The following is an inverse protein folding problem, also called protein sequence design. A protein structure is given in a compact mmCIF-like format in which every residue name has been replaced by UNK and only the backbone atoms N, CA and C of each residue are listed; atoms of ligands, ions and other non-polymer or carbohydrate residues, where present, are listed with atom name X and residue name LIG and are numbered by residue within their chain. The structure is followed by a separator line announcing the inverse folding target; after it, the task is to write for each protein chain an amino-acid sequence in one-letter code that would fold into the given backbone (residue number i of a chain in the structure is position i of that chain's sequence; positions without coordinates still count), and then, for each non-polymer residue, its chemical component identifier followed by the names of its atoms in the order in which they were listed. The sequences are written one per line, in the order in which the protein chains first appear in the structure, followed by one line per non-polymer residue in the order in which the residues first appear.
data_IF_452110272758
#
_entry.id   IF_452110272758
#
_cell.length_a   1.000
_cell.length_b   1.000
_cell.length_c   1.000
_cell.angle_alpha   90.00
_cell.angle_beta   90.00
_cell.angle_gamma   90.00
#
_symmetry.space_group_name_H-M   'P 1'
#
loop_
_entity.id
_entity.type
_entity.pdbx_description
1 polymer ?
#
# COMPACT_ATOMS: atom_id res chain seq x y z
N UNK A 1 -0.46 -3.31 19.66
CA UNK A 1 0.46 -1.93 20.07
C UNK A 1 1.56 -1.71 19.13
N UNK A 2 1.96 -0.99 18.41
CA UNK A 2 3.25 -0.24 17.07
C UNK A 2 3.41 0.71 16.99
N UNK A 3 3.80 1.01 15.88
CA UNK A 3 4.32 2.29 15.27
C UNK A 3 3.51 2.13 14.00
N UNK A 4 3.49 3.17 13.58
CA UNK A 4 3.05 4.07 12.46
C UNK A 4 3.81 5.00 11.60
N UNK A 5 4.38 5.40 10.49
CA UNK A 5 4.41 6.03 9.89
C UNK A 5 3.97 7.37 9.44
N UNK A 6 2.44 7.50 9.69
CA UNK A 6 1.66 8.84 9.20
C UNK A 6 2.54 10.28 10.05
N UNK A 7 1.89 10.07 11.41
CA UNK A 7 2.47 11.55 12.28
C UNK A 7 4.00 11.84 11.93
N UNK A 8 5.17 11.22 11.68
CA UNK A 8 6.26 11.35 11.06
C UNK A 8 6.73 11.68 10.12
N UNK A 9 6.04 10.90 8.57
CA UNK A 9 6.41 10.82 7.53
C UNK A 9 5.56 11.15 7.03
N UNK A 10 4.19 11.29 6.75
CA UNK A 10 3.13 11.16 5.83
C UNK A 10 3.62 10.04 4.57
N UNK A 11 3.09 10.97 3.64
CA UNK A 11 3.58 10.01 2.39
C UNK A 11 4.64 9.70 1.83
N UNK A 12 5.46 10.09 2.56
CA UNK A 12 7.29 10.42 2.28
C UNK A 12 8.32 8.93 3.08
N UNK A 13 7.62 8.60 3.53
CA UNK A 13 8.24 7.06 4.04
C UNK A 13 9.18 6.69 3.28
N UNK A 14 10.55 6.47 3.50
CA UNK A 14 11.53 5.47 2.92
C UNK A 14 11.55 4.28 3.49
N UNK A 15 12.09 3.27 2.64
CA UNK A 15 12.25 2.04 3.47
C UNK A 15 13.24 2.01 4.29
N UNK A 16 14.32 2.88 4.13
CA UNK A 16 15.64 3.00 4.82
C UNK A 16 15.01 3.45 6.51
N UNK A 17 14.02 4.52 6.12
CA UNK A 17 13.69 5.62 7.45
C UNK A 17 12.48 4.06 8.16
N UNK A 18 11.71 3.43 7.55
CA UNK A 18 10.79 2.02 8.04
C UNK A 18 12.00 1.19 8.81
N UNK A 19 12.99 0.64 7.80
CA UNK A 19 14.19 -0.29 8.69
C UNK A 19 14.69 0.49 9.83
N UNK A 20 15.20 1.27 9.79
CA UNK A 20 15.45 2.24 11.03
C UNK A 20 14.69 2.41 12.18
N UNK A 21 13.18 2.18 12.20
CA UNK A 21 12.04 1.84 13.33
C UNK A 21 12.18 1.01 13.86
N UNK A 22 12.10 0.28 12.74
CA UNK A 22 12.10 -1.66 13.23
C UNK A 22 12.78 -1.37 14.19
N UNK A 23 13.93 -1.77 13.49
CA UNK A 23 15.31 -2.14 14.51
C UNK A 23 15.35 -1.38 15.60
N UNK A 24 15.12 -0.40 16.15
CA UNK A 24 14.86 0.63 17.43
C UNK A 24 13.60 -0.34 18.62
N UNK A 25 12.51 -0.05 17.53
CA UNK A 25 11.64 -1.13 18.29
C UNK A 25 11.20 -2.67 18.94
N UNK A 26 12.34 -2.99 17.48
CA UNK A 26 12.79 -4.93 18.26
C UNK A 26 13.80 -4.50 19.33
N UNK A 27 14.71 -3.66 19.43
CA UNK A 27 15.64 -3.69 20.65
C UNK A 27 15.21 -2.68 21.58
N UNK A 28 14.01 -2.34 21.83
CA UNK A 28 14.01 -1.67 22.60
C UNK A 28 12.79 -1.32 23.47
N UNK A 29 11.44 -2.07 22.63
CA UNK A 29 9.85 -1.97 23.10
C UNK A 29 9.32 -3.40 22.88
N UNK A 30 10.00 -4.02 22.00
CA UNK A 30 9.40 -5.22 21.91
C UNK A 30 9.28 -6.11 23.24
N UNK A 31 10.11 -6.25 23.89
CA UNK A 31 10.05 -6.84 25.44
C UNK A 31 8.86 -6.41 26.15
N UNK A 32 7.97 -5.41 25.71
CA UNK A 32 7.06 -4.11 26.09
C UNK A 32 5.57 -4.32 25.42
N UNK A 33 5.88 -5.31 24.62
CA UNK A 33 4.50 -6.07 24.38
C UNK A 33 4.33 -5.07 22.64
N UNK A 34 4.87 -4.14 22.47
CA UNK A 34 5.03 -3.48 20.92
C UNK A 34 5.61 -4.48 20.02
N UNK A 35 4.59 -4.64 18.80
CA UNK A 35 4.76 -5.83 17.83
C UNK A 35 4.31 -5.35 16.14
N UNK A 36 3.69 -4.23 16.09
CA UNK A 36 3.21 -3.51 15.14
C UNK A 36 4.38 -2.78 14.18
N UNK A 37 4.68 -2.94 12.63
CA UNK A 37 5.48 -1.61 12.38
C UNK A 37 4.50 -1.55 10.83
N UNK A 38 3.92 -0.31 10.91
CA UNK A 38 3.10 0.15 10.10
C UNK A 38 3.27 0.95 8.73
N UNK A 39 3.30 0.78 7.87
CA UNK A 39 3.57 1.50 6.88
C UNK A 39 2.46 2.46 6.00
N UNK A 40 2.07 3.46 6.61
CA UNK A 40 0.74 3.97 6.12
C UNK A 40 0.43 4.68 4.84
N UNK A 41 -0.38 5.16 4.51
CA UNK A 41 -1.15 6.03 3.29
C UNK A 41 -0.11 6.22 2.15
N UNK A 42 -0.41 5.94 1.07
CA UNK A 42 0.69 6.37 -0.35
C UNK A 42 1.86 5.80 -0.75
N UNK A 43 1.92 4.75 -0.14
CA UNK A 43 3.55 3.94 -0.38
C UNK A 43 3.47 3.66 -1.64
N UNK A 44 2.13 3.97 -2.44
CA UNK A 44 2.77 3.27 -4.16
C UNK A 44 2.40 4.68 -4.86
N UNK A 45 2.56 5.67 -4.11
CA UNK A 45 3.06 7.00 -4.44
C UNK A 45 4.71 6.94 -4.84
N UNK A 46 5.49 7.95 -6.03
CA UNK A 46 6.40 7.58 -5.76
C UNK A 46 7.08 9.29 -5.20
N UNK A 47 8.31 9.00 -5.05
CA UNK A 47 9.08 10.18 -3.95
C UNK A 47 8.84 11.66 -5.05
N UNK A 48 8.68 11.92 -6.46
CA UNK A 48 8.05 12.87 -7.24
C UNK A 48 6.78 13.43 -7.03
N UNK A 49 5.91 12.39 -5.94
CA UNK A 49 4.79 13.15 -5.85
C UNK A 49 3.54 12.55 -6.66
N UNK A 50 2.29 12.48 -5.79
CA UNK A 50 1.55 11.41 -7.18
C UNK A 50 0.54 12.41 -8.14
N UNK A 51 1.21 12.43 -9.14
CA UNK A 51 0.21 13.29 -10.37
C UNK A 51 -0.47 11.98 -10.71
N UNK A 52 -1.84 12.12 -11.43
CA UNK A 52 -2.82 11.67 -11.94
C UNK A 52 -2.18 10.39 -12.96
N UNK A 53 -2.90 9.34 -12.41
CA UNK A 53 -2.35 8.34 -13.70
C UNK A 53 -0.89 7.65 -13.06
N UNK A 54 0.01 8.14 -11.88
CA UNK A 54 1.40 7.62 -11.74
C UNK A 54 1.14 6.84 -10.83
N UNK A 55 0.13 6.02 -9.95
CA UNK A 55 0.51 5.19 -9.13
C UNK A 55 0.68 3.75 -9.68
N UNK A 56 1.70 2.98 -8.98
CA UNK A 56 2.17 1.99 -9.10
C UNK A 56 1.06 0.87 -9.29
N UNK A 57 0.51 0.51 -10.30
CA UNK A 57 -0.58 -1.05 -10.16
C UNK A 57 0.29 -1.94 -10.76
N UNK A 58 -0.71 -3.09 -10.69
CA UNK A 58 -0.19 -4.15 -11.39
C UNK A 58 -1.43 -4.74 -12.82
N UNK A 59 -0.94 -5.65 -13.38
CA UNK A 59 -1.70 -5.64 -14.69
C UNK A 59 -2.96 -5.77 -14.43
N UNK A 60 -3.17 -6.47 -12.96
CA UNK A 60 -4.86 -6.40 -12.41
C UNK A 60 -5.16 -5.54 -11.05
N UNK A 61 -4.64 -4.07 -11.45
CA UNK A 61 -4.85 -3.24 -11.19
C UNK A 61 -5.07 -3.11 -9.13
N UNK A 62 -3.80 -3.84 -8.97
CA UNK A 62 -3.99 -3.92 -7.18
C UNK A 62 -2.55 -3.03 -7.38
N UNK A 63 -2.16 -2.36 -6.44
CA UNK A 63 -1.29 -1.53 -5.94
C UNK A 63 0.01 -1.52 -5.89
N UNK A 64 0.94 -1.61 -5.94
CA UNK A 64 2.57 -1.53 -5.82
C UNK A 64 3.10 -1.17 -5.33
N UNK A 65 3.92 -1.33 -4.05
CA UNK A 65 5.08 -0.62 -3.36
C UNK A 65 6.32 0.53 -4.62
N UNK A 66 6.42 1.85 -4.37
CA UNK A 66 7.19 2.68 -5.28
C UNK A 66 8.57 2.55 -5.13
N UNK A 67 9.08 1.63 -6.32
CA UNK A 67 11.01 1.38 -6.21
C UNK A 67 11.83 1.99 -5.61
N UNK A 68 11.66 3.33 -5.79
CA UNK A 68 12.13 4.27 -5.52
C UNK A 68 12.37 5.37 -3.94
N UNK A 69 11.18 4.55 -3.24
CA UNK A 69 11.00 4.72 -2.08
C UNK A 69 11.26 3.34 -1.38
N UNK A 70 10.90 2.60 -2.08
CA UNK A 70 11.06 0.99 -1.33
C UNK A 70 11.91 0.15 -2.64
N UNK A 71 13.16 0.40 -1.95
CA UNK A 71 13.64 -0.42 -3.38
C UNK A 71 14.03 -1.82 -3.25
N UNK A 72 13.85 -2.31 -2.47
CA UNK A 72 13.42 -4.05 -1.98
C UNK A 72 12.29 -4.90 -2.76
N UNK A 73 11.31 -3.83 -3.28
CA UNK A 73 10.19 -4.25 -3.60
C UNK A 73 10.20 -4.11 -5.40
N UNK A 74 11.65 -3.60 -6.43
CA UNK A 74 11.75 -3.83 -7.18
C UNK A 74 11.33 -5.30 -7.77
N UNK A 75 11.25 -5.54 -8.98
CA UNK A 75 11.51 -7.06 -10.00
C UNK A 75 9.98 -7.97 -9.48
N UNK A 76 8.88 -6.81 -9.23
CA UNK A 76 7.69 -7.90 -8.97
C UNK A 76 8.12 -7.85 -7.42
N UNK A 77 8.73 -7.84 -6.33
CA UNK A 77 8.99 -8.36 -4.87
C UNK A 77 7.83 -8.04 -3.86
N UNK A 78 7.55 -6.81 -4.74
CA UNK A 78 5.82 -6.22 -3.36
C UNK A 78 6.68 -5.99 -2.05
N UNK A 79 6.02 -5.60 -1.07
CA UNK A 79 6.41 -5.95 0.38
C UNK A 79 7.40 -7.07 0.82
N UNK A 80 7.29 -8.26 -0.09
CA UNK A 80 7.27 -9.44 0.74
C UNK A 80 9.50 -9.56 1.49
N UNK A 81 9.98 -8.77 0.84
CA UNK A 81 11.46 -8.67 1.79
C UNK A 81 11.38 -7.61 2.68
N UNK A 82 10.49 -6.70 2.59
CA UNK A 82 10.67 -6.07 3.75
C UNK A 82 9.84 -6.37 5.08
N UNK A 83 8.44 -7.00 4.44
CA UNK A 83 7.83 -8.35 5.36
C UNK A 83 8.67 -9.05 6.31
N UNK A 84 9.12 -9.84 5.38
CA UNK A 84 10.44 -10.99 5.90
C UNK A 84 11.48 -10.62 6.89
N UNK A 85 12.16 -9.08 6.54
CA UNK A 85 12.84 -8.70 7.48
C UNK A 85 12.35 -7.95 8.59
N UNK A 86 10.55 -7.53 8.84
CA UNK A 86 10.05 -6.97 10.31
C UNK A 86 9.91 -8.28 10.89
N UNK A 87 9.43 -9.66 10.28
CA UNK A 87 9.41 -10.94 10.54
C UNK A 87 10.58 -11.33 11.29
N UNK A 88 11.66 -11.25 10.85
CA UNK A 88 13.07 -11.85 11.40
C UNK A 88 13.62 -11.28 12.92
N UNK A 89 13.05 -9.96 13.12
CA UNK A 89 13.30 -9.03 14.59
C UNK A 89 12.05 -9.38 15.15
N UNK A 90 11.27 -10.86 14.69
CA UNK A 90 10.19 -11.00 15.67
C UNK A 90 9.18 -10.02 16.05
N UNK A 91 8.96 -9.28 14.74
CA UNK A 91 7.90 -8.29 15.00
C UNK A 91 6.80 -8.46 13.92
N UNK A 92 5.76 -7.39 13.59
CA UNK A 92 4.87 -7.80 12.70
C UNK A 92 4.58 -6.79 11.71
N UNK A 93 4.39 -6.91 10.24
CA UNK A 93 4.12 -5.90 9.22
C UNK A 93 2.61 -5.55 9.09
N UNK A 94 2.61 -4.08 8.49
CA UNK A 94 1.47 -4.18 8.10
C UNK A 94 1.27 -2.58 7.36
N UNK A 95 0.31 -2.52 6.74
CA UNK A 95 -0.14 -1.51 6.01
C UNK A 95 -1.06 -0.78 5.84
N UNK A 96 -1.35 0.29 5.54
CA UNK A 96 -2.55 1.12 5.05
C UNK A 96 -2.94 1.02 3.68
N UNK A 97 -4.22 0.65 3.42
CA UNK A 97 -4.70 1.22 2.10
C UNK A 97 -6.37 1.67 1.94
N UNK A 98 -6.65 2.13 0.72
CA UNK A 98 -7.37 2.93 0.46
C UNK A 98 -8.82 1.73 -0.16
N UNK A 99 -9.82 2.70 0.83
CA UNK A 99 -11.20 1.73 0.66
C UNK A 99 -11.17 1.69 -1.38
N UNK A 100 -11.84 0.73 -2.13
CA UNK A 100 -12.26 0.40 -3.09
C UNK A 100 -11.18 0.16 -3.72
N UNK A 101 -11.05 0.88 -5.28
CA UNK A 101 -10.53 0.21 -6.58
C UNK A 101 -9.94 1.43 -7.20
N UNK A 102 -8.65 1.24 -7.50
CA UNK A 102 -7.95 2.01 -7.71
C UNK A 102 -8.20 3.13 -9.58
N UNK A 103 -8.80 4.33 -9.94
CA UNK A 103 -9.04 4.58 -11.03
C UNK A 103 -8.59 4.92 -11.99
N UNK A 104 -7.07 4.56 -11.79
CA UNK A 104 -6.30 4.23 -13.08
C UNK A 104 -6.81 2.81 -13.51
N UNK A 105 -6.72 1.80 -13.00
CA UNK A 105 -7.53 0.26 -13.02
C UNK A 105 -8.78 0.61 -14.00
N UNK A 106 -10.07 1.20 -13.03
CA UNK A 106 -11.08 1.43 -13.96
C UNK A 106 -11.53 2.23 -15.43
N UNK A 107 -10.02 3.26 -15.05
CA UNK A 107 -9.87 3.83 -16.83
C UNK A 107 -9.22 3.19 -17.41
N UNK A 108 -8.70 2.10 -17.35
CA UNK A 108 -7.88 1.42 -18.02
C UNK A 108 -8.49 -0.05 -18.37
N UNK A 109 -9.53 -0.24 -17.56
CA UNK A 109 -10.63 -1.57 -17.68
C UNK A 109 -9.43 -2.41 -17.59
N UNK A 110 -9.04 -2.82 -16.09
CA UNK A 110 -7.76 -3.88 -16.47
C UNK A 110 -8.90 -4.81 -15.35
N UNK A 111 -8.37 -6.21 -15.99
CA UNK A 111 -8.91 -7.20 -15.57
C UNK A 111 -8.99 -7.79 -13.97
N UNK A 112 -10.08 -8.16 -13.57
CA UNK A 112 -10.26 -8.96 -12.34
C UNK A 112 -9.15 -9.94 -12.21
N UNK A 113 -8.09 -10.53 -11.18
CA UNK A 113 -7.31 -11.72 -11.32
C UNK A 113 -7.95 -12.61 -10.77
N UNK A 114 -8.19 -13.65 -11.72
CA UNK A 114 -8.95 -14.82 -11.06
C UNK A 114 -10.97 -14.79 -11.17
N UNK A 115 -10.75 -13.52 -12.02
CA UNK A 115 -12.57 -13.64 -12.48
C UNK A 115 -12.54 -13.44 -13.80
N UNK A 116 -14.16 -13.71 -14.37
CA UNK A 116 -14.24 -13.01 -15.92
C UNK A 116 -14.41 -11.33 -15.90
N UNK A 117 -14.52 -10.58 -15.02
CA UNK A 117 -14.77 -9.24 -14.67
C UNK A 117 -13.40 -8.38 -14.57
N UNK A 118 -14.12 -7.35 -15.40
CA UNK A 118 -13.02 -5.99 -15.64
C UNK A 118 -13.51 -5.05 -14.32
N UNK A 119 -11.91 -4.01 -14.16
CA UNK A 119 -12.18 -2.87 -13.35
C UNK A 119 -13.94 -2.03 -13.29
N UNK A 120 -14.13 -2.36 -14.42
CA UNK A 120 -15.08 -0.99 -14.76
C UNK A 120 -16.57 -1.52 -14.52
N UNK A 121 -16.63 -2.98 -14.46
CA UNK A 121 -17.81 -3.38 -13.77
C UNK A 121 -18.17 -3.64 -12.33
N UNK A 122 -17.00 -3.76 -11.63
CA UNK A 122 -16.58 -3.61 -9.97
C UNK A 122 -16.57 -2.23 -9.81
N UNK A 123 -16.96 -1.27 -10.33
CA UNK A 123 -16.94 0.47 -9.67
C UNK A 123 -18.09 0.85 -9.26
N UNK A 124 -18.10 1.66 -7.89
CA UNK A 124 -18.71 2.33 -7.96
C UNK A 124 -18.14 3.84 -8.19
N UNK A 125 -18.70 4.45 -9.21
CA UNK A 125 -18.50 5.88 -9.44
C UNK A 125 -19.28 6.58 -8.66
N UNK A 126 -20.32 6.31 -7.88
CA UNK A 126 -20.86 7.25 -6.77
C UNK A 126 -20.41 7.21 -5.34
N UNK A 127 -19.53 6.27 -5.07
CA UNK A 127 -18.96 6.63 -3.96
C UNK A 127 -17.38 6.87 -3.93
N UNK A 128 -16.95 7.76 -4.39
CA UNK A 128 -15.40 8.40 -4.00
C UNK A 128 -14.95 8.50 -2.83
N UNK A 129 -13.65 8.55 -2.49
CA UNK A 129 -13.24 8.92 -1.22
C UNK A 129 -13.40 10.57 -1.64
N UNK A 130 -13.72 11.26 -0.47
CA UNK A 130 -13.87 12.82 -0.60
C UNK A 130 -12.56 13.53 0.20
N UNK A 131 -11.58 12.78 0.54
CA UNK A 131 -10.12 13.21 0.92
C UNK A 131 -8.82 12.57 0.06
N UNK A 132 -9.06 11.64 -0.54
CA UNK A 132 -8.08 11.11 -1.44
C UNK A 132 -8.20 10.39 -2.84
N UNK A 133 -7.86 11.38 -3.88
CA UNK A 133 -8.66 10.87 -5.60
C UNK A 133 -8.18 9.93 -6.44
N UNK A 134 -7.40 8.92 -5.39
CA UNK A 134 -6.68 7.94 -6.19
C UNK A 134 -7.93 6.45 -6.33
N UNK A 135 -9.11 6.34 -5.33
CA UNK A 135 -10.02 5.18 -5.35
C UNK A 135 -11.16 5.97 -6.17
N UNK A 136 -12.16 4.87 -6.62
CA UNK A 136 -13.64 4.86 -6.64
C UNK A 136 -13.92 3.85 -5.75
N UNK A 137 -15.13 3.38 -5.16
CA UNK A 137 -15.66 2.45 -4.54
C UNK A 137 -15.50 1.28 -5.62
N UNK A 138 -15.90 0.26 -4.87
CA UNK A 138 -16.52 -1.58 -5.27
C UNK A 138 -18.09 -1.57 -5.35
N UNK A 139 -18.29 -1.84 -6.07
CA UNK A 139 -19.37 -1.67 -6.45
C UNK A 139 -20.41 -3.34 -5.80
N UNK A 140 -21.60 -3.27 -5.04
CA UNK A 140 -22.41 -4.55 -4.42
C UNK A 140 -22.72 -5.25 -5.67
N UNK A 141 -22.01 -6.13 -6.46
CA UNK A 141 -22.38 -6.68 -7.77
C UNK A 141 -21.40 -8.05 -7.54
N UNK A 142 -21.70 -8.96 -8.88
CA UNK A 142 -20.74 -9.83 -9.19
C UNK A 142 -19.89 -10.03 -9.19
N UNK A 143 -18.96 -8.50 -9.87
CA UNK A 143 -17.81 -8.09 -10.62
C UNK A 143 -16.69 -8.02 -9.20
N UNK A 144 -17.80 -7.20 -8.13
CA UNK A 144 -17.46 -6.58 -6.79
C UNK A 144 -17.98 -5.99 -6.54
#
# INVERSE_FOLDING_TARGET
MGWNSWDAYGKTLTEAQFRANVRWMAKHLRRYGWRYAVIDAGWSVPAGGARAGVLRIDRYGRYLPAPDRFPSAAGARGFGPLAHYVHSLGLKFGIHIMRGIPKEAVRANLPIAGSPFHARQAADLNAPCSWDPNNDGVADNAAG
#
